data_IF_589777372549
#
_entry.id   IF_589777372549
#
_cell.length_a   1.000
_cell.length_b   1.000
_cell.length_c   1.000
_cell.angle_alpha   90.00
_cell.angle_beta   90.00
_cell.angle_gamma   90.00
#
_symmetry.space_group_name_H-M   'P 1'
#
loop_
_entity.id
_entity.type
_entity.pdbx_description
1 polymer ?
#
# COMPACT_ATOMS: atom_id res chain seq x y z
N UNK A 1 9.71 -25.64 -15.82
CA UNK A 1 9.27 -27.23 -16.74
C UNK A 1 7.78 -27.64 -16.54
N UNK A 2 7.20 -27.23 -18.16
CA UNK A 2 6.31 -27.60 -18.54
C UNK A 2 5.04 -28.60 -17.59
N UNK A 3 6.09 -29.89 -17.15
CA UNK A 3 5.15 -31.03 -16.56
C UNK A 3 4.71 -30.70 -15.36
N UNK A 4 5.64 -29.69 -14.61
CA UNK A 4 4.82 -29.76 -13.40
C UNK A 4 3.68 -28.82 -13.11
N UNK A 5 3.74 -27.74 -14.24
CA UNK A 5 2.84 -27.04 -14.11
C UNK A 5 1.20 -28.11 -14.59
N UNK A 6 1.51 -28.41 -15.24
CA UNK A 6 0.28 -30.31 -15.86
C UNK A 6 -0.01 -30.61 -14.44
N UNK A 7 1.01 -31.03 -13.88
CA UNK A 7 0.83 -31.81 -12.80
C UNK A 7 -0.23 -31.02 -11.70
N UNK A 8 0.32 -29.68 -11.37
CA UNK A 8 -0.44 -28.90 -10.27
C UNK A 8 -1.81 -28.65 -10.32
N UNK A 9 -1.97 -28.16 -12.27
CA UNK A 9 -3.43 -27.95 -12.85
C UNK A 9 -4.13 -29.10 -12.67
N UNK A 10 -3.56 -30.57 -12.78
CA UNK A 10 -4.78 -31.46 -12.69
C UNK A 10 -5.10 -32.34 -11.67
N UNK A 11 -4.50 -31.51 -10.23
CA UNK A 11 -4.37 -31.70 -8.77
C UNK A 11 -5.32 -30.71 -8.17
N UNK A 12 -5.14 -29.62 -8.31
CA UNK A 12 -5.61 -28.94 -7.49
C UNK A 12 -6.82 -27.69 -7.85
N UNK A 13 -7.72 -27.88 -8.87
CA UNK A 13 -8.33 -27.01 -9.70
C UNK A 13 -8.12 -25.53 -9.00
N UNK A 14 -6.34 -25.23 -9.17
CA UNK A 14 -6.02 -24.13 -8.48
C UNK A 14 -6.15 -22.94 -9.56
N UNK A 15 -7.06 -22.27 -9.86
CA UNK A 15 -6.90 -20.87 -11.01
C UNK A 15 -6.50 -19.69 -9.87
N UNK A 16 -5.81 -19.96 -9.36
CA UNK A 16 -5.28 -18.57 -8.10
C UNK A 16 -4.00 -19.15 -7.90
N UNK A 17 -2.57 -18.71 -8.18
CA UNK A 17 -1.17 -18.45 -7.66
C UNK A 17 -1.64 -18.24 -5.74
N UNK A 18 -0.46 -19.17 -5.36
CA UNK A 18 -0.75 -18.98 -3.52
C UNK A 18 0.19 -17.75 -3.37
N UNK A 19 0.65 -17.38 -4.37
CA UNK A 19 1.65 -16.06 -3.90
C UNK A 19 1.11 -14.54 -4.11
N UNK A 20 0.18 -15.32 -1.98
CA UNK A 20 -0.47 -13.65 -1.15
C UNK A 20 0.71 -12.88 -1.71
N UNK A 21 0.76 -11.40 -1.63
CA UNK A 21 1.15 -10.49 -1.89
C UNK A 21 1.98 -10.34 -0.35
N UNK A 22 2.55 -9.50 0.22
CA UNK A 22 3.62 -9.09 1.21
C UNK A 22 1.97 -8.55 2.19
N UNK A 23 1.73 -9.36 3.48
CA UNK A 23 1.20 -8.69 4.61
C UNK A 23 1.48 -7.60 5.37
N UNK A 24 1.20 -6.17 5.05
CA UNK A 24 1.12 -5.43 5.64
C UNK A 24 1.31 -5.32 7.13
N UNK A 25 2.36 -4.48 7.63
CA UNK A 25 2.58 -4.18 9.37
C UNK A 25 1.42 -4.18 9.93
N UNK A 26 0.99 -2.84 9.17
CA UNK A 26 -0.38 -2.92 9.84
C UNK A 26 -1.65 -3.74 9.71
N UNK A 27 -2.42 -3.58 11.02
CA UNK A 27 -3.61 -4.44 11.32
C UNK A 27 -4.76 -3.90 10.73
N UNK A 28 -5.99 -4.43 10.24
CA UNK A 28 -6.73 -3.95 9.49
C UNK A 28 -7.63 -2.89 9.76
N UNK A 29 -7.64 -2.89 11.67
CA UNK A 29 -7.96 -1.73 12.42
C UNK A 29 -7.31 -0.74 11.99
N UNK A 30 -5.88 -0.96 12.06
CA UNK A 30 -4.68 0.44 12.14
C UNK A 30 -4.64 0.46 10.65
N UNK A 31 -4.62 0.56 9.83
CA UNK A 31 -4.69 0.57 8.58
C UNK A 31 -6.13 1.36 8.37
N UNK A 32 -7.51 0.84 8.48
CA UNK A 32 -8.45 1.70 8.14
C UNK A 32 -8.25 2.99 8.84
N UNK A 33 -8.28 3.00 10.02
CA UNK A 33 -7.60 4.19 11.17
C UNK A 33 -6.77 5.39 10.22
N UNK A 34 -5.22 4.82 10.10
CA UNK A 34 -4.73 5.49 9.37
C UNK A 34 -5.34 6.59 7.48
N UNK A 35 -5.95 5.30 6.95
CA UNK A 35 -6.61 6.09 5.70
C UNK A 35 -7.28 7.10 6.31
N UNK A 36 -8.47 6.54 7.42
CA UNK A 36 -9.32 7.96 7.64
C UNK A 36 -8.76 9.02 8.17
N UNK A 37 -7.68 9.07 9.00
CA UNK A 37 -6.67 9.88 9.61
C UNK A 37 -5.75 10.83 7.72
N UNK A 38 -5.64 9.95 6.77
CA UNK A 38 -5.22 10.48 5.58
C UNK A 38 -6.16 11.37 4.81
N UNK A 39 -7.03 10.75 4.52
CA UNK A 39 -8.43 11.42 4.32
C UNK A 39 -8.57 12.92 5.15
N UNK A 40 -8.44 12.90 6.38
CA UNK A 40 -8.69 14.44 6.75
C UNK A 40 -7.48 15.54 6.83
N UNK A 41 -6.58 14.72 7.02
CA UNK A 41 -4.95 15.37 7.20
C UNK A 41 -4.49 15.19 6.02
N UNK A 42 -3.87 16.08 5.42
CA UNK A 42 -2.62 16.43 4.07
C UNK A 42 -1.66 16.61 4.81
N UNK A 43 -0.65 15.53 4.32
CA UNK A 43 1.21 15.54 4.63
C UNK A 43 1.35 16.57 3.37
N UNK A 44 3.01 17.08 3.87
CA UNK A 44 3.87 17.97 2.85
C UNK A 44 4.69 16.69 2.34
N UNK A 45 5.02 15.48 3.28
CA UNK A 45 5.98 14.44 2.89
C UNK A 45 5.72 13.26 3.68
N UNK A 46 6.09 12.29 3.08
CA UNK A 46 5.73 10.98 3.56
C UNK A 46 6.57 10.67 4.22
N UNK A 47 7.61 11.41 4.95
CA UNK A 47 8.48 11.03 6.31
C UNK A 47 6.92 11.43 7.74
N UNK A 48 6.83 12.37 7.48
CA UNK A 48 5.61 13.00 8.40
C UNK A 48 4.77 11.78 8.47
N UNK A 49 4.09 11.27 7.68
CA UNK A 49 3.49 9.83 7.56
C UNK A 49 3.94 8.90 8.82
N UNK A 50 5.46 8.37 8.47
CA UNK A 50 6.37 7.73 8.46
C UNK A 50 6.36 7.62 10.52
N UNK A 51 6.43 8.85 10.49
CA UNK A 51 7.02 9.56 12.40
C UNK A 51 5.00 9.18 12.70
N UNK A 52 4.23 9.61 12.37
CA UNK A 52 2.81 9.57 12.65
C UNK A 52 2.59 8.39 13.10
N UNK A 53 3.04 7.26 12.36
CA UNK A 53 2.84 5.63 11.84
C UNK A 53 3.66 5.30 13.32
N UNK A 54 5.05 5.62 13.68
CA UNK A 54 5.80 5.20 14.74
C UNK A 54 5.19 5.91 16.16
N UNK A 55 4.51 7.24 16.14
CA UNK A 55 4.27 7.59 17.14
C UNK A 55 2.67 6.82 17.43
N UNK A 56 1.64 6.50 16.80
CA UNK A 56 0.88 5.81 17.03
C UNK A 56 0.49 4.67 17.40
N UNK A 57 1.53 3.84 16.29
CA UNK A 57 1.29 2.36 16.05
C UNK A 57 2.34 1.81 16.92
N UNK A 58 3.69 2.46 16.98
CA UNK A 58 5.39 1.86 17.35
C UNK A 58 5.06 0.88 15.77
N UNK A 59 4.70 1.06 14.79
CA UNK A 59 5.41 0.43 13.83
C UNK A 59 6.31 1.29 12.67
N UNK A 60 8.04 0.68 12.85
CA UNK A 60 8.54 1.41 11.97
C UNK A 60 8.50 1.25 10.45
N UNK A 61 8.09 1.97 9.75
CA UNK A 61 8.10 1.96 8.46
C UNK A 61 9.36 2.56 7.56
N UNK A 62 9.65 1.82 6.46
CA UNK A 62 10.90 2.99 5.48
C UNK A 62 10.27 3.64 5.13
N UNK A 63 11.11 5.41 4.14
CA UNK A 63 10.43 5.86 3.49
C UNK A 63 9.29 5.14 1.93
N UNK A 64 10.24 4.41 1.89
CA UNK A 64 9.70 3.27 0.45
C UNK A 64 9.12 2.32 0.65
N UNK A 65 8.90 1.98 2.18
CA UNK A 65 7.75 1.11 2.46
C UNK A 65 6.47 1.58 2.71
N UNK A 66 6.51 2.82 3.15
CA UNK A 66 5.85 3.84 3.78
C UNK A 66 4.78 4.41 2.09
N UNK A 67 5.48 4.59 0.86
CA UNK A 67 5.31 4.80 0.11
C UNK A 67 4.24 3.77 -1.03
N UNK A 68 4.84 2.34 -1.04
CA UNK A 68 4.23 1.46 -1.25
C UNK A 68 2.77 1.18 -0.78
N UNK A 69 3.13 1.27 0.54
CA UNK A 69 1.72 1.29 1.01
C UNK A 69 0.77 2.08 1.10
N UNK A 70 1.02 3.68 0.95
CA UNK A 70 0.25 4.15 0.35
C UNK A 70 -0.34 3.98 -1.09
N UNK A 71 0.25 3.78 -1.98
CA UNK A 71 -0.19 3.04 -3.26
C UNK A 71 -0.79 1.93 -3.34
N UNK A 72 -0.32 0.76 -2.49
CA UNK A 72 -1.80 -0.11 -2.51
C UNK A 72 -2.73 0.28 -1.55
N UNK A 73 -3.10 1.02 -0.98
CA UNK A 73 -4.42 1.81 -0.09
C UNK A 73 -5.48 3.06 -1.06
N UNK A 74 -4.47 2.88 -2.30
CA UNK A 74 -5.20 3.89 -3.18
C UNK A 74 -4.84 5.26 -3.16
N UNK A 75 -3.95 5.15 -2.50
CA UNK A 75 -2.70 7.12 -2.13
C UNK A 75 -2.21 6.98 -3.69
N UNK A 76 -2.56 8.02 -4.26
CA UNK A 76 -1.80 8.18 -5.54
C UNK A 76 -1.38 10.22 -4.91
N UNK A 77 -0.14 10.19 -5.21
CA UNK A 77 0.41 11.83 -5.22
C UNK A 77 0.17 11.94 -6.72
N UNK A 78 -1.31 12.75 -6.89
CA UNK A 78 -1.08 13.43 -8.13
C UNK A 78 -0.63 14.74 -7.57
N UNK A 79 0.49 15.22 -8.43
CA UNK A 79 0.51 16.63 -8.18
C UNK A 79 -0.50 17.57 -9.21
N UNK A 80 -0.71 18.82 -8.04
CA UNK A 80 -2.04 19.83 -8.43
C UNK A 80 -1.70 20.06 -10.29
N UNK A 81 -2.73 19.38 -10.74
CA UNK A 81 -2.41 20.08 -12.41
C UNK A 81 -2.65 21.25 -12.58
N UNK A 82 -1.21 21.52 -12.83
CA UNK A 82 -1.35 23.40 -13.18
C UNK A 82 -2.40 23.80 -13.73
N UNK A 83 -3.82 24.79 -13.26
CA UNK A 83 -4.33 25.58 -14.17
C UNK A 83 -3.46 26.07 -15.29
N UNK A 84 -3.62 25.83 -16.42
CA UNK A 84 -3.17 26.47 -17.54
C UNK A 84 -2.93 27.74 -17.28
N UNK A 85 -1.67 28.40 -17.16
CA UNK A 85 -2.17 30.12 -17.07
C UNK A 85 -2.72 30.29 -18.33
N UNK A 86 -3.37 31.25 -18.13
CA UNK A 86 -4.22 32.10 -19.84
C UNK A 86 -3.69 33.31 -19.99
N UNK A 87 -3.28 33.14 -21.16
CA UNK A 87 -2.63 34.32 -21.63
C UNK A 87 -3.46 35.55 -21.65
#
# INVERSE_FOLDING_TARGET
TVRQHLKDYSLANKLKPENGGSKSYLSQQQTQSLISHLTSRTYHHTREIVAYVFTAYRVQYSVAGMNKWLHQNGFSYKMPKGVPHKF
#
